data_IF_409239203905
#
_entry.id   IF_409239203905
#
_cell.length_a   1.000
_cell.length_b   1.000
_cell.length_c   1.000
_cell.angle_alpha   90.00
_cell.angle_beta   90.00
_cell.angle_gamma   90.00
#
_symmetry.space_group_name_H-M   'P 1'
#
loop_
_entity.id
_entity.type
_entity.pdbx_description
1 polymer ?
#
# COMPACT_ATOMS: atom_id res chain seq x y z
N UNK A 1 -6.69 -18.90 9.70
CA UNK A 1 -5.94 -18.97 8.30
C UNK A 1 -5.84 -17.43 8.53
N UNK A 2 -4.55 -16.99 8.40
CA UNK A 2 -3.82 -15.87 8.55
C UNK A 2 -3.99 -14.96 6.76
N UNK A 3 -4.11 -14.37 6.63
CA UNK A 3 -3.66 -13.46 5.26
C UNK A 3 -2.81 -12.18 5.15
N UNK A 4 -1.85 -12.54 4.62
CA UNK A 4 -0.79 -11.80 4.92
C UNK A 4 -0.42 -10.46 3.20
N UNK A 5 -1.00 -9.52 3.26
CA UNK A 5 -1.00 -9.01 2.04
C UNK A 5 0.44 -7.79 2.00
N UNK A 6 0.64 -7.33 0.54
CA UNK A 6 1.77 -6.57 0.02
C UNK A 6 3.24 -7.49 1.01
N UNK A 7 2.98 -8.61 0.66
CA UNK A 7 4.19 -9.54 1.62
C UNK A 7 5.06 -10.37 -0.01
N UNK A 8 6.42 -10.91 0.26
CA UNK A 8 7.08 -11.09 -0.32
C UNK A 8 7.96 -11.92 0.33
N UNK A 9 7.72 -13.49 0.15
CA UNK A 9 8.93 -14.67 0.47
C UNK A 9 10.22 -14.24 0.40
N UNK A 10 11.26 -13.47 1.29
CA UNK A 10 12.03 -13.18 1.05
C UNK A 10 13.03 -14.37 1.12
N UNK A 11 12.97 -15.59 2.33
CA UNK A 11 13.83 -16.52 2.22
C UNK A 11 12.91 -17.93 2.74
N UNK A 12 13.20 -19.21 2.08
CA UNK A 12 13.07 -20.44 2.82
C UNK A 12 14.08 -21.03 3.62
N UNK A 13 14.02 -21.74 4.55
CA UNK A 13 15.20 -22.60 4.93
C UNK A 13 14.31 -23.87 6.21
N UNK A 14 15.09 -24.85 6.45
CA UNK A 14 14.54 -25.74 6.75
C UNK A 14 14.26 -27.06 5.95
N UNK A 15 13.48 -28.05 6.52
CA UNK A 15 13.52 -29.38 6.05
C UNK A 15 11.44 -29.61 5.67
N UNK A 16 11.48 -30.87 5.13
CA UNK A 16 10.02 -31.24 4.68
C UNK A 16 9.22 -31.57 6.37
N UNK A 17 8.44 -30.85 6.51
CA UNK A 17 7.89 -30.88 8.24
C UNK A 17 8.43 -29.59 8.94
N UNK A 18 9.19 -29.11 8.84
CA UNK A 18 10.07 -28.24 9.52
C UNK A 18 10.51 -26.40 8.58
N UNK A 19 9.76 -26.08 8.28
CA UNK A 19 10.19 -24.90 7.31
C UNK A 19 9.92 -23.37 8.15
N UNK A 20 11.02 -22.65 8.47
CA UNK A 20 11.20 -21.61 8.53
C UNK A 20 11.29 -20.64 7.02
N UNK A 21 10.18 -19.79 7.30
CA UNK A 21 10.00 -18.86 6.34
C UNK A 21 10.00 -17.49 6.51
N UNK A 22 10.87 -16.55 5.93
CA UNK A 22 10.93 -15.08 6.62
C UNK A 22 10.24 -14.46 5.27
N UNK A 23 9.16 -13.83 5.54
CA UNK A 23 8.46 -12.62 4.88
C UNK A 23 8.84 -10.94 4.93
N UNK A 24 9.03 -10.12 3.82
CA UNK A 24 8.56 -8.93 4.01
C UNK A 24 7.74 -8.00 3.87
N UNK A 25 6.80 -7.98 4.67
CA UNK A 25 5.88 -7.23 4.27
C UNK A 25 5.45 -5.68 4.25
N UNK A 26 5.60 -5.47 3.06
CA UNK A 26 6.21 -3.72 2.10
C UNK A 26 5.21 -3.34 3.52
N UNK A 27 5.74 -1.91 3.74
CA UNK A 27 4.66 -0.52 4.65
C UNK A 27 3.74 -0.21 3.81
N UNK A 28 2.67 -0.08 4.43
CA UNK A 28 1.64 0.87 3.65
C UNK A 28 1.71 2.00 3.49
N UNK A 29 2.25 2.07 5.14
CA UNK A 29 2.52 3.79 5.58
C UNK A 29 1.11 4.12 5.84
N UNK A 30 0.38 3.38 6.34
CA UNK A 30 -1.06 3.55 6.86
C UNK A 30 -1.37 2.75 8.05
N UNK A 31 -1.94 2.75 9.25
CA UNK A 31 -2.25 2.09 10.56
C UNK A 31 -3.82 1.65 9.62
N UNK A 32 -3.96 -0.37 9.08
CA UNK A 32 -4.89 -0.46 9.31
C UNK A 32 -5.94 -0.41 10.25
N UNK A 33 -5.75 -0.76 11.50
CA UNK A 33 -6.66 -0.66 12.39
C UNK A 33 -7.62 0.45 12.46
N UNK A 34 -6.72 1.69 11.88
CA UNK A 34 -7.44 2.66 11.95
C UNK A 34 -8.34 3.32 10.69
N UNK A 35 -7.89 2.90 10.02
CA UNK A 35 -8.27 3.31 8.48
C UNK A 35 -9.57 3.04 8.23
N UNK A 36 -10.73 3.65 7.75
CA UNK A 36 -11.92 3.63 7.79
C UNK A 36 -11.90 3.66 6.42
N UNK A 37 -11.31 3.65 5.16
CA UNK A 37 -11.61 3.75 3.69
C UNK A 37 -12.16 4.63 3.12
N UNK A 38 -12.06 6.01 3.91
CA UNK A 38 -13.38 6.91 4.10
C UNK A 38 -13.13 7.70 2.52
N UNK A 39 -11.59 7.61 2.04
CA UNK A 39 -11.34 8.60 0.79
C UNK A 39 -11.20 10.48 0.95
N UNK A 40 -11.33 10.38 1.84
CA UNK A 40 -10.32 12.06 2.20
C UNK A 40 -9.29 12.26 1.67
N UNK A 41 -8.43 11.16 2.27
CA UNK A 41 -6.93 11.16 1.78
C UNK A 41 -6.67 11.11 0.10
N UNK A 42 -7.24 10.71 -0.34
CA UNK A 42 -7.49 10.40 -2.01
C UNK A 42 -7.44 11.83 -2.51
N UNK A 43 -8.55 12.57 -1.87
CA UNK A 43 -9.21 13.90 -2.56
C UNK A 43 -8.21 14.97 -2.18
N UNK A 44 -7.59 14.85 -0.91
CA UNK A 44 -6.45 15.98 -0.89
C UNK A 44 -4.90 15.73 -1.71
N UNK A 45 -4.94 14.64 -2.14
CA UNK A 45 -3.03 14.05 -2.55
C UNK A 45 -3.09 14.70 -3.41
N UNK A 46 -2.31 15.66 -4.21
CA UNK A 46 -1.75 16.13 -5.34
C UNK A 46 -1.37 15.80 -6.71
N UNK A 47 -0.22 14.51 -5.93
CA UNK A 47 0.29 13.54 -6.63
C UNK A 47 -0.84 12.59 -7.92
N UNK A 48 -0.72 12.98 -9.24
CA UNK A 48 -1.18 12.18 -10.15
C UNK A 48 -0.33 11.35 -11.26
N UNK A 49 -0.53 10.22 -10.86
CA UNK A 49 0.20 9.24 -11.42
C UNK A 49 -0.55 8.17 -11.91
N UNK A 50 0.13 6.96 -13.08
CA UNK A 50 -0.32 5.96 -14.02
C UNK A 50 -0.77 5.14 -12.88
N UNK A 51 -1.89 4.34 -13.07
CA UNK A 51 -2.83 3.71 -12.39
C UNK A 51 -2.30 1.95 -13.13
N UNK A 52 -1.22 1.64 -12.46
CA UNK A 52 -0.95 0.62 -12.65
C UNK A 52 -1.87 -0.84 -12.72
N UNK A 53 -2.96 -0.74 -11.93
CA UNK A 53 -3.83 -1.73 -12.13
C UNK A 53 -5.01 -1.72 -12.95
N UNK A 54 -4.99 -0.58 -13.51
CA UNK A 54 -5.55 -0.33 -15.16
C UNK A 54 -4.84 -0.53 -16.46
N UNK A 55 -3.39 -0.80 -16.13
CA UNK A 55 -2.19 -1.05 -17.14
C UNK A 55 -2.03 0.12 -17.69
N UNK A 56 -2.06 1.65 -16.86
CA UNK A 56 -1.46 2.77 -17.17
C UNK A 56 -2.65 3.22 -18.04
N UNK A 57 -3.61 2.96 -18.35
CA UNK A 57 -4.53 3.39 -19.22
C UNK A 57 -5.54 4.47 -18.28
N UNK A 58 -5.70 4.69 -17.09
CA UNK A 58 -5.42 5.71 -15.82
C UNK A 58 -4.92 6.21 -15.65
N UNK A 59 -5.37 7.51 -14.30
CA UNK A 59 -4.33 8.01 -13.40
C UNK A 59 -5.46 7.93 -11.92
N UNK A 60 -4.46 7.77 -11.02
CA UNK A 60 -4.82 7.84 -9.72
C UNK A 60 -3.96 8.63 -8.69
N UNK A 61 -4.42 8.81 -7.62
CA UNK A 61 -3.71 9.52 -6.37
C UNK A 61 -2.74 8.82 -5.97
N UNK A 62 -1.48 9.13 -5.20
CA UNK A 62 -0.20 8.66 -4.81
C UNK A 62 -0.46 7.78 -3.20
N UNK A 63 -1.49 7.64 -2.43
CA UNK A 63 -2.36 7.36 -1.96
C UNK A 63 -3.40 6.55 -2.32
N UNK A 64 -4.10 5.51 -1.94
CA UNK A 64 -5.36 5.23 -2.14
C UNK A 64 -6.03 3.75 -2.51
N UNK A 65 -6.90 2.80 -2.83
CA UNK A 65 -7.03 1.49 -2.74
C UNK A 65 -6.57 1.22 -4.34
N UNK A 66 -6.19 -0.41 -4.54
CA UNK A 66 -5.68 -0.68 -5.36
C UNK A 66 -7.43 -0.74 -6.38
N UNK A 67 -8.51 -0.91 -6.10
CA UNK A 67 -10.00 -1.47 -6.25
C UNK A 67 -11.00 -1.01 -5.50
N UNK A 68 -11.74 -1.10 -5.50
CA UNK A 68 -12.96 -0.09 -4.75
C UNK A 68 -13.20 -1.55 -4.19
N UNK A 69 -12.94 -2.67 -4.17
CA UNK A 69 -13.54 -4.49 -3.87
C UNK A 69 -12.26 -4.95 -2.85
N UNK A 70 -11.10 -3.81 -3.14
CA UNK A 70 -9.80 -4.89 -2.59
C UNK A 70 -9.73 -5.43 -1.09
N UNK A 71 -9.00 -6.25 -0.91
CA UNK A 71 -9.52 -6.49 0.36
C UNK A 71 -7.64 -6.70 0.99
N UNK A 72 -7.18 -6.09 2.18
CA UNK A 72 -8.07 -5.35 3.19
C UNK A 72 -8.77 -4.12 2.26
N UNK A 73 -9.55 -3.69 3.17
CA UNK A 73 -10.34 -2.20 2.69
C UNK A 73 -9.48 -1.13 3.39
N UNK A 74 -8.31 -1.13 3.48
CA UNK A 74 -7.47 -0.39 3.79
C UNK A 74 -6.59 0.42 2.56
N UNK A 75 -6.58 1.46 2.73
CA UNK A 75 -5.78 2.98 1.91
C UNK A 75 -4.14 2.30 1.57
N UNK A 76 -3.14 2.00 1.05
CA UNK A 76 -1.90 2.37 0.94
C UNK A 76 -1.27 3.44 0.16
N UNK A 77 -0.01 3.79 0.57
CA UNK A 77 0.78 5.07 -0.07
C UNK A 77 1.71 4.11 -1.18
N UNK A 78 2.14 4.72 -2.18
CA UNK A 78 2.58 4.43 -3.21
C UNK A 78 3.76 5.44 -2.98
N UNK A 79 5.39 4.53 -2.60
CA UNK A 79 6.32 5.72 -1.53
C UNK A 79 6.79 6.24 -2.64
N UNK A 80 7.47 6.03 -3.69
CA UNK A 80 8.17 6.18 -4.96
C UNK A 80 7.15 7.79 -5.19
N UNK A 81 5.82 7.90 -5.26
CA UNK A 81 5.44 8.93 -5.41
C UNK A 81 4.69 9.68 -4.78
N UNK A 82 5.21 10.11 -3.37
CA UNK A 82 4.34 10.37 -1.99
C UNK A 82 5.18 11.74 -2.00
N UNK A 83 5.10 12.67 -2.54
CA UNK A 83 5.80 14.06 -1.94
C UNK A 83 5.90 14.02 -0.32
N UNK A 84 5.04 13.81 0.32
CA UNK A 84 5.48 14.26 1.67
C UNK A 84 6.48 12.83 2.20
N UNK A 85 6.70 11.63 1.42
CA UNK A 85 7.41 10.94 1.48
C UNK A 85 9.04 11.31 1.26
N UNK A 86 8.72 11.68 -0.35
CA UNK A 86 10.37 12.24 -0.75
C UNK A 86 10.98 13.40 0.24
N UNK A 87 9.57 14.86 -0.18
CA UNK A 87 10.37 15.80 -0.11
C UNK A 87 9.27 16.80 1.47
N UNK A 88 8.84 16.04 2.10
CA UNK A 88 8.53 16.38 3.16
C UNK A 88 7.44 17.72 2.19
N UNK A 89 6.77 18.28 1.24
CA UNK A 89 6.22 19.18 0.75
C UNK A 89 4.81 18.67 1.31
N UNK A 90 4.20 17.73 1.61
CA UNK A 90 2.57 17.83 1.02
C UNK A 90 2.53 17.50 2.84
N UNK A 91 1.53 18.88 3.20
CA UNK A 91 1.66 18.96 4.94
C UNK A 91 0.22 18.75 5.11
N UNK A 92 -0.97 18.29 4.61
CA UNK A 92 -2.02 18.59 4.87
C UNK A 92 -2.77 17.25 5.94
N UNK A 93 -1.91 16.30 6.28
CA UNK A 93 -2.30 15.53 7.25
C UNK A 93 -1.12 15.07 8.49
N UNK A 94 -0.76 16.33 9.06
CA UNK A 94 -0.36 16.32 10.87
C UNK A 94 -0.95 15.96 12.00
#
# INVERSE_FOLDING_TARGET
>A
MEIITDATVQKISGTAGNFTVKVNRKPRYIDETKCTACGGCVEYCPANIPNTFDQNLSHRKAIGILYPQAVPSSYSVYPDNCLFLSEKECKQFD
#
